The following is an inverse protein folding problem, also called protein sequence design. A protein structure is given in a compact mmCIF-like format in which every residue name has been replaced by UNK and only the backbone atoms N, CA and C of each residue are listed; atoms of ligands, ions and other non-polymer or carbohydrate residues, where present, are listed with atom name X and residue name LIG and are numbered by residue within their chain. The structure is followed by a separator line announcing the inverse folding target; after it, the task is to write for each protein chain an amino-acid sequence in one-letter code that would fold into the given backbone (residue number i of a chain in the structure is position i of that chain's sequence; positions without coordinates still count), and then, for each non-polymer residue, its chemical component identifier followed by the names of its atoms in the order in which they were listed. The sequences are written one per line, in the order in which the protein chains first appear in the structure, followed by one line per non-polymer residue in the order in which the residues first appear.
data_IF_515723788979
#
_entry.id   IF_515723788979
#
_cell.length_a   1.000
_cell.length_b   1.000
_cell.length_c   1.000
_cell.angle_alpha   90.00
_cell.angle_beta   90.00
_cell.angle_gamma   90.00
#
_symmetry.space_group_name_H-M   'P 1'
#
loop_
_entity.id
_entity.type
_entity.pdbx_description
1 polymer ?
#
# COMPACT_ATOMS: atom_id res chain seq x y z
N UNK A 1 8.26 0.56 -4.21
CA UNK A 1 8.95 -0.25 -5.13
C UNK A 1 8.75 -1.25 -5.54
N UNK A 2 8.89 -2.33 -6.75
CA UNK A 2 8.09 -3.30 -6.88
C UNK A 2 8.60 -4.47 -6.23
N UNK A 3 7.97 -5.49 -6.08
CA UNK A 3 8.26 -6.75 -5.28
C UNK A 3 9.29 -7.61 -6.13
N UNK A 4 10.95 -7.68 -5.62
CA UNK A 4 11.97 -7.75 -6.12
C UNK A 4 11.73 -9.84 -6.75
N UNK A 5 11.07 -10.48 -6.11
CA UNK A 5 11.27 -12.17 -5.62
C UNK A 5 9.65 -11.95 -6.85
N UNK A 6 8.78 -11.06 -7.17
CA UNK A 6 8.43 -11.38 -8.35
C UNK A 6 8.86 -10.43 -9.50
N UNK A 7 10.20 -9.81 -9.66
CA UNK A 7 10.53 -9.57 -10.42
C UNK A 7 11.17 -10.50 -11.23
N UNK A 8 11.97 -10.75 -10.09
CA UNK A 8 12.99 -11.90 -10.63
C UNK A 8 12.35 -13.10 -11.02
N UNK A 9 11.50 -13.87 -10.38
CA UNK A 9 10.73 -15.04 -11.51
C UNK A 9 10.00 -14.04 -12.88
N UNK A 10 9.81 -12.94 -13.06
CA UNK A 10 9.64 -12.64 -14.81
C UNK A 10 10.69 -12.28 -15.38
N UNK A 11 11.84 -11.86 -14.65
CA UNK A 11 12.47 -11.28 -15.60
C UNK A 11 14.26 -11.97 -15.53
N UNK A 12 14.47 -12.92 -14.37
CA UNK A 12 15.86 -13.17 -13.59
C UNK A 12 16.25 -12.37 -13.11
N UNK A 13 16.93 -12.23 -12.12
CA UNK A 13 17.79 -12.17 -10.98
C UNK A 13 18.75 -10.96 -11.22
N UNK A 14 19.33 -10.84 -12.77
CA UNK A 14 20.13 -9.83 -12.68
C UNK A 14 19.07 -8.73 -13.32
N UNK A 15 17.97 -8.79 -13.76
CA UNK A 15 17.95 -7.76 -14.50
C UNK A 15 16.78 -7.42 -13.20
N UNK A 16 16.13 -7.94 -12.73
CA UNK A 16 14.76 -7.73 -11.69
C UNK A 16 15.97 -6.96 -10.20
N UNK A 17 17.30 -7.11 -9.54
CA UNK A 17 17.98 -6.27 -9.21
C UNK A 17 18.17 -5.12 -9.94
N UNK A 18 18.83 -5.15 -11.11
CA UNK A 18 19.56 -3.84 -11.59
C UNK A 18 17.81 -2.73 -11.91
N UNK A 19 16.92 -3.90 -11.85
CA UNK A 19 15.52 -2.52 -12.36
C UNK A 19 15.45 -1.74 -10.69
N UNK A 20 15.17 -2.62 -10.06
CA UNK A 20 14.78 -2.02 -8.39
C UNK A 20 15.91 -1.00 -8.06
N UNK A 21 17.17 -1.50 -8.37
CA UNK A 21 18.35 -0.39 -8.29
C UNK A 21 18.22 0.91 -8.64
N UNK A 22 17.85 0.75 -10.12
CA UNK A 22 17.45 1.88 -10.85
C UNK A 22 16.02 2.67 -10.04
N UNK A 23 14.98 2.56 -10.05
CA UNK A 23 13.96 2.80 -9.25
C UNK A 23 14.53 3.49 -7.86
N UNK A 24 15.32 2.55 -7.20
CA UNK A 24 15.26 3.30 -6.09
C UNK A 24 16.57 4.28 -5.72
N UNK A 25 17.57 4.51 -6.73
CA UNK A 25 18.59 5.80 -7.25
C UNK A 25 17.57 6.85 -7.37
N UNK A 26 16.75 6.64 -8.39
CA UNK A 26 15.61 7.80 -8.95
C UNK A 26 14.93 8.44 -7.69
N UNK A 27 14.44 7.61 -6.81
CA UNK A 27 13.55 7.94 -6.02
C UNK A 27 14.54 8.55 -4.47
N UNK A 28 15.67 8.47 -4.45
CA UNK A 28 16.16 8.58 -3.35
C UNK A 28 17.26 9.93 -3.77
N UNK A 29 17.68 10.04 -5.27
CA UNK A 29 17.46 11.23 -5.69
C UNK A 29 17.06 12.01 -5.59
N UNK A 30 15.38 11.93 -5.98
CA UNK A 30 14.92 13.04 -5.97
C UNK A 30 14.17 13.62 -4.17
N UNK A 31 14.45 12.75 -3.24
CA UNK A 31 14.10 13.15 -2.35
C UNK A 31 15.45 13.89 -1.42
N UNK A 32 16.35 13.30 -1.81
CA UNK A 32 17.51 14.66 -2.00
C UNK A 32 17.48 15.93 -2.45
N UNK A 33 17.42 15.98 -3.64
CA UNK A 33 16.64 17.15 -4.47
C UNK A 33 15.76 17.96 -3.96
N UNK A 34 15.15 17.25 -2.98
CA UNK A 34 13.75 18.02 -2.38
C UNK A 34 13.89 18.31 -1.00
N UNK A 35 15.05 17.96 -0.73
CA UNK A 35 16.00 18.64 0.66
C UNK A 35 14.78 17.90 2.04
N UNK A 36 14.37 16.28 1.52
CA UNK A 36 13.87 15.36 2.04
C UNK A 36 15.07 14.21 2.65
N UNK A 37 14.69 13.84 3.84
CA UNK A 37 15.53 12.50 4.31
C UNK A 37 14.42 11.25 4.37
N UNK A 38 15.67 10.03 4.00
CA UNK A 38 14.82 8.73 4.27
C UNK A 38 14.98 8.59 5.20
N UNK A 39 13.84 8.21 5.77
CA UNK A 39 12.94 8.33 7.43
C UNK A 39 14.02 6.48 7.91
N UNK A 40 13.43 6.14 6.92
CA UNK A 40 13.31 3.94 6.93
C UNK A 40 13.81 3.25 5.67
N UNK A 41 14.01 2.40 5.67
CA UNK A 41 14.04 1.76 4.47
C UNK A 41 12.90 0.12 4.84
N UNK A 42 11.43 -0.01 4.92
CA UNK A 42 10.92 -0.97 5.79
C UNK A 42 10.72 -2.80 4.05
N UNK A 43 11.47 -3.02 4.01
CA UNK A 43 11.32 -4.30 3.45
C UNK A 43 11.08 -3.50 1.82
N UNK A 44 10.46 -3.13 0.96
CA UNK A 44 10.13 -2.65 -0.77
C UNK A 44 9.46 -1.28 -0.54
N UNK A 45 9.58 -0.37 0.77
CA UNK A 45 8.88 0.84 0.85
C UNK A 45 10.41 1.48 1.12
N UNK A 46 10.47 2.88 0.65
CA UNK A 46 11.67 3.65 0.42
C UNK A 46 10.50 4.61 1.25
N UNK A 47 10.51 5.01 2.78
CA UNK A 47 9.84 5.91 3.20
C UNK A 47 10.93 7.70 3.41
N UNK A 48 10.29 8.31 3.24
CA UNK A 48 11.14 9.89 3.01
C UNK A 48 10.59 10.45 4.24
N UNK A 49 11.35 11.76 4.58
CA UNK A 49 10.31 12.44 5.82
C UNK A 49 10.66 13.91 4.80
N UNK A 50 9.67 14.68 4.93
CA UNK A 50 10.08 16.41 4.38
C UNK A 50 10.09 17.56 5.48
N UNK A 51 10.39 18.34 5.38
CA UNK A 51 9.78 19.57 6.24
C UNK A 51 8.45 20.66 6.05
N UNK A 52 8.06 20.40 4.77
CA UNK A 52 6.68 20.59 4.22
C UNK A 52 6.16 19.81 3.54
N UNK A 53 4.76 20.06 3.13
CA UNK A 53 3.93 19.34 2.82
C UNK A 53 4.63 19.49 1.55
N UNK A 54 4.97 20.66 0.65
CA UNK A 54 5.22 21.08 -0.32
C UNK A 54 6.22 20.70 -1.30
N UNK A 55 7.42 20.36 -0.45
CA UNK A 55 8.28 19.71 -1.02
C UNK A 55 7.85 18.36 -1.11
N UNK A 56 7.35 17.40 -0.64
CA UNK A 56 6.86 16.23 -0.31
C UNK A 56 6.40 15.98 -1.81
N UNK A 57 4.86 16.91 -1.58
CA UNK A 57 4.36 16.50 -3.49
C UNK A 57 5.25 17.14 -4.29
N UNK A 58 5.95 18.24 -4.32
CA UNK A 58 6.75 18.45 -5.51
C UNK A 58 7.88 16.89 -5.77
N UNK A 59 8.65 16.36 -4.75
CA UNK A 59 9.38 15.58 -4.86
C UNK A 59 8.51 14.17 -5.47
N UNK A 60 7.13 13.95 -4.88
CA UNK A 60 6.62 12.91 -5.39
C UNK A 60 6.29 13.29 -7.08
N UNK A 61 5.91 14.39 -7.65
CA UNK A 61 5.40 14.55 -9.34
C UNK A 61 6.69 14.46 -9.86
N UNK A 62 7.96 14.78 -9.31
CA UNK A 62 9.39 14.62 -9.94
C UNK A 62 9.73 13.03 -10.05
N UNK A 63 9.13 12.36 -9.51
CA UNK A 63 9.63 11.22 -9.36
C UNK A 63 8.48 10.45 -10.37
N UNK A 64 6.94 10.64 -10.54
CA UNK A 64 6.16 9.90 -11.08
C UNK A 64 6.63 10.70 -12.32
N UNK A 65 7.05 11.84 -12.76
CA UNK A 65 7.54 12.06 -14.12
C UNK A 65 8.66 10.91 -14.79
N UNK A 66 9.85 10.87 -13.64
CA UNK A 66 10.35 10.76 -13.97
C UNK A 66 10.51 8.87 -14.65
N UNK A 67 9.34 8.59 -14.27
CA UNK A 67 8.75 7.15 -14.37
C UNK A 67 7.68 7.03 -14.60
N UNK A 68 7.37 7.97 -15.90
CA UNK A 68 6.63 7.77 -16.52
C UNK A 68 7.14 6.99 -17.64
N UNK A 69 6.06 6.01 -18.23
CA UNK A 69 6.44 4.76 -19.09
C UNK A 69 6.88 3.76 -18.78
N UNK A 70 7.06 3.52 -17.02
CA UNK A 70 6.82 2.63 -16.48
C UNK A 70 5.81 1.97 -15.83
N UNK A 71 5.45 0.54 -16.25
CA UNK A 71 3.93 0.31 -15.66
C UNK A 71 3.92 0.74 -14.08
N UNK A 72 2.72 1.04 -14.13
CA UNK A 72 1.76 1.64 -12.48
C UNK A 72 1.89 0.60 -11.27
N UNK A 73 2.09 -0.31 -11.67
CA UNK A 73 2.24 -1.62 -10.67
C UNK A 73 3.42 -1.48 -9.69
N UNK A 74 4.38 -1.03 -10.69
CA UNK A 74 5.93 -0.82 -10.10
C UNK A 74 5.90 0.26 -8.84
N UNK A 75 5.38 1.47 -9.38
CA UNK A 75 4.74 2.40 -7.96
C UNK A 75 4.39 2.76 -7.24
N UNK A 76 3.72 3.06 -5.95
CA UNK A 76 2.39 4.00 -5.87
C UNK A 76 3.24 5.18 -4.61
N UNK A 77 2.78 6.35 -4.98
CA UNK A 77 3.77 7.02 -3.89
C UNK A 77 2.42 7.65 -2.85
N UNK A 78 2.22 8.02 -1.59
CA UNK A 78 1.48 8.16 -0.80
C UNK A 78 1.96 9.05 0.52
N UNK A 79 1.32 10.47 0.82
CA UNK A 79 2.26 11.24 1.44
C UNK A 79 0.85 11.68 2.54
N UNK A 80 1.72 11.95 3.78
CA UNK A 80 1.06 12.21 5.06
C UNK A 80 1.21 13.00 5.92
N UNK A 81 0.55 13.72 6.27
CA UNK A 81 0.83 14.93 7.30
C UNK A 81 1.05 14.41 8.91
N UNK A 82 1.89 14.38 9.21
CA UNK A 82 1.91 13.77 10.79
C UNK A 82 2.93 13.99 11.43
N UNK A 83 2.56 13.92 12.99
CA UNK A 83 3.70 14.70 13.92
C UNK A 83 5.13 13.85 13.57
N UNK A 84 6.11 14.86 13.57
CA UNK A 84 7.39 14.46 13.49
C UNK A 84 7.57 13.38 14.43
N UNK A 85 7.93 11.98 13.58
CA UNK A 85 8.35 10.65 14.44
C UNK A 85 10.00 11.28 15.64
N UNK A 86 9.62 10.94 16.91
CA UNK A 86 10.79 10.43 17.62
C UNK A 86 11.50 9.42 17.74
N UNK A 87 13.19 9.09 17.58
CA UNK A 87 13.55 8.12 17.30
C UNK A 87 13.31 6.60 17.71
N UNK A 88 11.96 6.15 18.46
CA UNK A 88 11.76 4.96 18.71
C UNK A 88 10.62 4.24 18.23
N UNK A 89 10.77 2.99 17.64
CA UNK A 89 9.84 2.17 17.13
C UNK A 89 8.38 1.79 17.02
N UNK A 90 7.73 2.54 18.31
CA UNK A 90 6.44 2.71 18.65
C UNK A 90 6.04 3.70 17.71
N UNK A 91 6.45 4.33 17.60
CA UNK A 91 5.87 6.39 17.55
C UNK A 91 5.56 6.11 15.63
N UNK A 92 6.40 5.34 15.15
CA UNK A 92 5.28 5.62 13.93
C UNK A 92 4.53 4.70 13.35
N UNK A 93 3.67 3.91 14.16
CA UNK A 93 2.59 3.09 14.31
C UNK A 93 1.48 3.38 13.32
N UNK A 94 1.02 4.42 14.15
CA UNK A 94 -0.38 4.93 13.18
C UNK A 94 0.10 5.82 12.09
N UNK A 95 0.76 6.58 11.74
CA UNK A 95 1.07 7.26 10.27
C UNK A 95 1.84 6.26 9.47
N UNK A 96 2.87 5.07 9.65
CA UNK A 96 3.37 4.03 8.79
C UNK A 96 1.93 3.40 8.33
N UNK A 97 1.11 3.14 9.42
CA UNK A 97 0.08 1.85 9.71
C UNK A 97 -1.04 2.89 8.16
N UNK A 98 -1.62 3.85 8.62
CA UNK A 98 -2.57 4.14 7.43
C UNK A 98 -1.72 4.49 6.48
N UNK A 99 -0.26 4.70 6.15
CA UNK A 99 0.33 5.01 4.54
C UNK A 99 0.58 3.38 3.74
N UNK A 100 0.73 2.53 5.00
CA UNK A 100 0.51 1.02 4.37
C UNK A 100 -0.80 0.34 3.79
N UNK A 101 -1.94 1.02 4.44
CA UNK A 101 -3.41 0.74 4.38
C UNK A 101 -3.28 1.01 3.13
N UNK A 102 -3.26 3.00 2.41
CA UNK A 102 -3.68 3.77 1.63
C UNK A 102 -2.52 2.69 0.52
N UNK A 103 -1.86 1.95 0.53
CA UNK A 103 -0.93 0.98 -0.33
C UNK A 103 -2.02 -0.03 -0.94
N UNK A 104 -2.76 -0.39 -0.24
CA UNK A 104 -3.37 -1.23 -0.70
C UNK A 104 -4.49 -0.98 -1.94
N UNK A 105 -4.23 0.14 -1.70
CA UNK A 105 -5.75 0.56 -2.59
C UNK A 105 -5.25 0.56 -4.38
N UNK A 106 -6.22 0.37 -4.83
CA UNK A 106 -5.89 -0.01 -6.70
C UNK A 106 -6.27 1.10 -7.21
N UNK A 107 -5.09 2.45 -6.62
CA UNK A 107 -5.04 3.78 -7.46
C UNK A 107 -3.90 3.77 -8.50
N UNK A 108 -3.92 3.48 -10.18
CA UNK A 108 -3.26 3.52 -10.96
C UNK A 108 -2.47 5.03 -10.76
N UNK A 109 -2.94 5.94 -11.16
CA UNK A 109 -3.00 7.04 -11.66
C UNK A 109 -2.03 8.50 -10.65
N UNK A 110 -2.28 7.98 -9.27
CA UNK A 110 -2.23 9.09 -8.21
C UNK A 110 -1.12 8.55 -7.12
N UNK A 111 -0.97 9.63 -6.95
CA UNK A 111 0.09 10.39 -5.74
C UNK A 111 -1.70 10.31 -4.91
N UNK A 112 -1.55 9.37 -3.81
CA UNK A 112 -2.15 9.41 -2.62
C UNK A 112 -1.87 10.39 -1.77
N UNK A 113 -2.51 11.62 -1.50
CA UNK A 113 -2.22 12.49 -0.40
C UNK A 113 -3.74 12.97 0.80
N UNK A 114 -3.47 13.03 1.92
CA UNK A 114 -4.16 12.94 3.24
C UNK A 114 -4.37 14.46 3.00
N UNK A 115 -6.05 14.68 3.99
CA UNK A 115 -6.38 15.70 4.17
C UNK A 115 -5.20 17.06 4.47
N UNK A 116 -4.95 16.30 5.64
CA UNK A 116 -3.65 17.29 6.31
C UNK A 116 -2.67 17.77 5.20
N UNK A 117 -2.49 17.48 4.63
CA UNK A 117 -1.49 17.51 3.14
C UNK A 117 -2.20 18.33 2.50
N UNK A 118 -3.55 18.05 1.89
CA UNK A 118 -4.26 19.00 1.13
C UNK A 118 -4.30 20.30 1.65
N UNK A 119 -4.54 20.68 2.92
CA UNK A 119 -4.34 21.91 3.44
C UNK A 119 -3.27 22.29 3.88
N UNK A 120 -2.09 21.94 3.59
CA UNK A 120 -0.80 22.64 4.04
C UNK A 120 -0.20 22.92 2.68
N UNK A 121 -0.37 22.27 1.65
CA UNK A 121 0.18 23.01 0.16
C UNK A 121 -0.83 24.34 -0.58
N UNK A 122 -0.20 25.13 -1.32
CA UNK A 122 -0.90 26.28 -1.82
C UNK A 122 -2.13 25.44 -2.80
N UNK A 123 -2.95 26.52 -3.10
CA UNK A 123 -4.16 26.28 -4.17
C UNK A 123 -3.54 26.27 -5.54
N UNK A 124 -2.81 27.06 -6.04
CA UNK A 124 -1.52 26.81 -6.98
C UNK A 124 -1.04 25.67 -7.47
N UNK A 125 -0.48 24.84 -6.45
CA UNK A 125 -0.30 23.30 -6.76
C UNK A 125 -1.20 22.60 -6.48
N UNK A 126 -2.10 22.81 -6.20
CA UNK A 126 -3.36 21.60 -6.01
C UNK A 126 -4.40 21.57 -7.28
N UNK A 127 -4.34 23.03 -8.01
CA UNK A 127 -4.32 23.18 -9.08
C UNK A 127 -3.99 22.41 -10.21
N UNK A 128 -2.60 22.93 -10.43
CA UNK A 128 -1.62 22.48 -11.13
C UNK A 128 -1.51 20.69 -11.14
N UNK A 129 -1.97 20.78 -10.22
CA UNK A 129 -1.29 18.78 -9.98
C UNK A 129 -2.73 17.97 -9.72
N UNK A 130 -4.31 18.47 -9.88
CA UNK A 130 -4.89 18.24 -9.34
C UNK A 130 -5.02 16.34 -11.01
N UNK A 131 -4.74 16.68 -12.09
CA UNK A 131 -4.87 15.12 -12.51
C UNK A 131 -3.94 14.15 -12.04
N UNK A 132 -3.19 14.98 -10.88
CA UNK A 132 -1.72 13.66 -10.49
C UNK A 132 -2.01 13.18 -8.81
N UNK A 133 -2.44 13.82 -8.21
CA UNK A 133 -2.68 14.04 -6.84
C UNK A 133 -5.02 13.21 -6.63
N UNK A 134 -4.43 12.73 -5.92
CA UNK A 134 -6.07 11.58 -5.44
C UNK A 134 -5.73 11.96 -3.85
N UNK A 135 -6.82 13.35 -3.61
CA UNK A 135 -6.65 13.75 -2.59
C UNK A 135 -8.11 13.50 -1.50
N UNK A 136 -7.94 12.83 0.07
CA UNK A 136 -8.90 12.58 0.51
C UNK A 136 -9.34 13.65 1.53
N UNK A 137 -10.60 13.23 1.65
CA UNK A 137 -11.57 14.47 2.34
C UNK A 137 -11.40 13.67 3.84
N UNK A 138 -11.39 13.96 5.09
CA UNK A 138 -11.56 14.30 6.26
C UNK A 138 -12.48 13.00 6.45
N UNK A 139 -13.55 12.81 6.02
CA UNK A 139 -14.47 11.86 5.60
C UNK A 139 -14.22 10.68 5.49
N UNK A 140 -13.26 10.34 3.95
CA UNK A 140 -12.59 9.92 3.72
C UNK A 140 -11.73 8.77 4.86
N UNK A 141 -10.69 9.63 5.30
CA UNK A 141 -9.59 8.85 5.79
C UNK A 141 -10.51 8.33 7.23
N UNK A 142 -11.63 9.14 7.93
CA UNK A 142 -11.61 8.31 8.82
C UNK A 142 -12.49 6.94 8.61
N UNK A 143 -12.81 6.65 7.23
CA UNK A 143 -13.54 6.12 7.07
C UNK A 143 -12.62 4.59 6.39
N UNK A 144 -11.79 4.89 6.23
CA UNK A 144 -10.59 3.77 5.35
C UNK A 144 -10.01 3.64 7.03
N UNK A 145 -9.88 4.30 7.93
CA UNK A 145 -8.64 3.84 8.87
C UNK A 145 -9.99 3.32 10.00
N UNK A 146 -11.23 3.10 10.25
CA UNK A 146 -12.25 2.57 10.24
C UNK A 146 -12.11 1.22 9.86
N UNK A 147 -12.37 0.99 8.79
CA UNK A 147 -12.36 0.18 7.63
C UNK A 147 -10.99 -0.75 7.98
N UNK A 148 -10.12 -0.41 7.89
CA UNK A 148 -8.82 -0.94 7.76
C UNK A 148 -8.70 -1.84 9.24
N UNK A 149 -8.93 -1.21 9.96
CA UNK A 149 -8.88 -1.36 11.68
C UNK A 149 -9.75 -2.87 11.73
N UNK A 150 -11.38 -2.63 11.02
CA UNK A 150 -12.13 -3.52 10.91
C UNK A 150 -11.10 -5.26 10.27
N UNK A 151 -10.20 -4.89 9.60
CA UNK A 151 -9.81 -5.45 8.75
C UNK A 151 -8.72 -6.19 9.71
N UNK A 152 -7.67 -5.62 10.22
CA UNK A 152 -6.62 -5.89 10.85
C UNK A 152 -7.17 -6.53 12.27
N UNK A 153 -8.04 -6.61 12.46
CA UNK A 153 -8.75 -7.47 13.66
C UNK A 153 -9.46 -8.40 13.04
N UNK A 154 -9.67 -8.99 12.00
CA UNK A 154 -10.54 -9.73 11.25
C UNK A 154 -10.28 -10.72 10.31
N UNK A 155 -9.10 -10.58 9.89
CA UNK A 155 -8.64 -11.11 8.24
C UNK A 155 -8.15 -12.79 8.61
N UNK A 156 -7.70 -13.08 10.26
CA UNK A 156 -7.47 -14.27 10.27
C UNK A 156 -8.95 -15.31 10.53
N UNK A 157 -9.95 -14.75 10.81
CA UNK A 157 -11.53 -15.12 11.02
C UNK A 157 -11.85 -15.85 9.38
N UNK A 158 -11.78 -17.19 8.98
CA UNK A 158 -11.88 -17.90 7.65
C UNK A 158 -13.62 -17.49 7.56
N UNK A 159 -13.90 -17.36 8.59
CA UNK A 159 -15.90 -16.98 8.15
C UNK A 159 -16.38 -14.94 8.62
N UNK A 160 -15.01 -14.56 8.56
CA UNK A 160 -15.40 -12.93 8.18
C UNK A 160 -15.30 -12.58 6.63
N UNK A 161 -16.83 -12.26 6.16
CA UNK A 161 -17.13 -11.71 5.08
C UNK A 161 -17.81 -10.27 4.79
N UNK A 162 -18.31 -9.93 3.55
CA UNK A 162 -18.96 -8.80 3.60
C UNK A 162 -19.98 -8.17 4.29
N UNK A 163 -20.58 -9.53 4.55
CA UNK A 163 -21.93 -9.20 5.82
C UNK A 163 -21.34 -8.85 7.29
N UNK A 164 -20.57 -9.73 7.98
CA UNK A 164 -19.77 -8.91 9.37
C UNK A 164 -19.31 -7.95 9.07
N UNK A 165 -18.39 -7.77 7.62
CA UNK A 165 -17.95 -6.22 7.72
C UNK A 165 -18.85 -5.40 7.85
N UNK A 166 -19.76 -5.37 6.98
CA UNK A 166 -21.22 -4.31 6.99
C UNK A 166 -21.41 -4.04 8.19
N UNK A 167 -21.85 -5.00 9.36
CA UNK A 167 -22.14 -4.94 10.48
C UNK A 167 -21.31 -4.44 11.68
N UNK A 168 -19.97 -4.70 11.40
CA UNK A 168 -18.71 -4.09 12.24
C UNK A 168 -18.76 -2.58 11.90
N UNK A 169 -19.17 -2.32 10.80
CA UNK A 169 -18.88 -0.78 10.80
C UNK A 169 -20.30 -0.17 10.74
N UNK A 170 -21.15 -0.94 11.09
CA UNK A 170 -22.86 -0.26 10.81
C UNK A 170 -23.12 0.18 10.17
N UNK A 171 -23.11 -0.30 8.73
CA UNK A 171 -23.55 -0.11 7.56
C UNK A 171 -24.32 -1.22 6.47
N UNK A 172 -25.43 -0.17 5.72
CA UNK A 172 -25.91 -1.55 4.94
C UNK A 172 -24.41 -2.12 3.86
N UNK A 173 -25.03 -3.48 3.78
CA UNK A 173 -23.46 -4.13 2.47
C UNK A 173 -24.21 -3.29 1.30
N UNK A 174 -25.11 -2.42 0.75
CA UNK A 174 -24.69 -1.62 -0.55
C UNK A 174 -24.01 -0.39 -0.19
N UNK A 175 -24.09 0.46 1.13
CA UNK A 175 -23.55 1.22 1.59
C UNK A 175 -21.95 0.73 1.85
N UNK A 176 -21.64 -0.30 2.14
CA UNK A 176 -20.19 -0.68 2.52
C UNK A 176 -19.50 -0.87 1.14
N UNK A 177 -20.11 -1.58 0.26
CA UNK A 177 -19.71 -2.25 -1.31
C UNK A 177 -19.69 -0.30 -2.16
N UNK A 178 -20.26 0.30 -1.81
CA UNK A 178 -20.00 1.66 -2.91
C UNK A 178 -19.38 2.58 -2.30
N UNK A 179 -18.87 2.63 -0.83
CA UNK A 179 -17.94 3.51 -0.68
C UNK A 179 -16.51 2.75 -0.63
N UNK A 180 -16.61 1.51 -0.32
CA UNK A 180 -15.12 0.81 -0.48
C UNK A 180 -14.86 0.66 -1.88
N UNK A 181 -15.34 0.22 -2.79
CA UNK A 181 -15.35 0.23 -4.40
C UNK A 181 -14.96 2.00 -4.73
N UNK A 182 -15.71 2.88 -4.45
CA UNK A 182 -15.30 4.60 -4.73
C UNK A 182 -13.76 4.57 -4.01
N UNK A 183 -13.45 4.14 -2.73
CA UNK A 183 -12.41 4.86 -1.95
C UNK A 183 -11.12 3.78 -2.76
N UNK A 184 -11.41 2.63 -2.72
CA UNK A 184 -10.48 1.66 -2.95
C UNK A 184 -10.28 0.48 -4.19
N UNK A 185 -11.15 0.76 -4.91
CA UNK A 185 -11.39 0.15 -6.36
C UNK A 185 -11.63 -1.20 -5.95
N UNK A 186 -11.76 -1.72 -5.37
CA UNK A 186 -12.16 -3.07 -4.92
C UNK A 186 -13.20 -3.02 -4.11
N UNK A 187 -14.36 -4.48 -4.75
CA UNK A 187 -15.21 -4.65 -3.69
C UNK A 187 -14.64 -4.88 -1.93
N UNK A 188 -15.70 -5.05 -1.09
CA UNK A 188 -15.19 -6.08 -0.06
C UNK A 188 -14.52 -6.63 0.32
N UNK A 189 -14.87 -7.56 -0.38
CA UNK A 189 -14.23 -9.32 -0.47
C UNK A 189 -12.93 -9.08 -1.39
N UNK A 190 -13.36 -8.47 -2.23
CA UNK A 190 -11.52 -8.60 -2.97
C UNK A 190 -10.54 -7.60 -2.08
N UNK A 191 -10.88 -6.67 -1.53
CA UNK A 191 -10.14 -5.80 -0.54
C UNK A 191 -9.71 -6.85 0.96
N UNK A 192 -10.55 -7.75 1.41
CA UNK A 192 -11.04 -8.51 2.24
C UNK A 192 -9.18 -9.77 1.75
N UNK A 193 -9.59 -10.03 0.77
CA UNK A 193 -8.63 -11.10 -0.24
C UNK A 193 -6.75 -10.19 -0.36
N UNK A 194 -7.10 -9.12 -0.70
CA UNK A 194 -5.63 -8.39 -0.79
C UNK A 194 -5.02 -7.91 0.16
N UNK A 195 -5.96 -8.03 1.14
CA UNK A 195 -5.24 -7.46 2.84
C UNK A 195 -4.66 -8.75 3.07
N UNK A 196 -5.55 -9.99 3.30
CA UNK A 196 -4.66 -11.63 3.63
C UNK A 196 -3.75 -11.84 2.55
N UNK A 197 -3.65 -11.71 1.36
CA UNK A 197 -2.52 -12.11 0.50
C UNK A 197 -1.04 -11.39 0.77
N UNK A 198 -1.24 -9.86 1.28
CA UNK A 198 -0.65 -9.00 1.55
C UNK A 198 0.09 -9.65 3.00
N UNK A 199 -0.77 -9.83 4.28
CA UNK A 199 0.03 -11.11 5.11
C UNK A 199 0.34 -11.85 5.14
N UNK A 200 0.16 -13.02 3.70
CA UNK A 200 0.53 -14.26 3.51
C UNK A 200 1.43 -14.36 3.00
N UNK A 201 1.79 -12.61 2.00
CA UNK A 201 3.52 -12.72 1.98
C UNK A 201 4.55 -12.67 3.16
N UNK A 202 4.33 -11.25 3.94
CA UNK A 202 4.75 -11.29 4.96
C UNK A 202 5.19 -12.65 5.97
N UNK A 203 4.41 -13.07 5.80
CA UNK A 203 4.69 -14.99 6.57
C UNK A 203 5.76 -15.44 5.76
N UNK A 204 5.04 -15.61 4.41
CA UNK A 204 5.70 -16.82 3.47
C UNK A 204 7.41 -15.88 3.46
N UNK A 205 7.93 -14.65 3.44
CA UNK A 205 9.13 -14.02 3.37
C UNK A 205 9.95 -14.40 5.01
N UNK A 206 9.29 -14.89 6.19
CA UNK A 206 9.84 -15.08 7.39
C UNK A 206 10.46 -16.51 7.32
N UNK A 207 9.99 -17.29 6.31
CA UNK A 207 10.68 -18.39 5.99
C UNK A 207 10.11 -19.71 7.46
N UNK A 208 8.84 -19.24 7.88
CA UNK A 208 8.85 -20.27 9.26
C UNK A 208 7.74 -21.10 9.57
N UNK A 209 6.66 -21.11 8.02
CA UNK A 209 6.08 -21.30 8.14
C UNK A 209 5.37 -22.01 6.75
N UNK A 210 4.75 -23.49 6.81
CA UNK A 210 4.48 -24.00 5.44
C UNK A 210 3.02 -23.50 4.92
N UNK A 211 3.09 -23.32 3.47
CA UNK A 211 1.87 -22.64 2.59
C UNK A 211 0.58 -23.27 3.76
N UNK A 212 0.38 -24.38 3.99
CA UNK A 212 -0.90 -24.70 4.76
C UNK A 212 -1.04 -23.89 6.02
N UNK A 213 -0.22 -23.79 6.76
CA UNK A 213 -0.06 -22.80 8.06
C UNK A 213 -0.56 -21.21 7.70
N UNK A 214 0.52 -20.69 6.39
CA UNK A 214 0.29 -19.03 5.75
C UNK A 214 -1.16 -19.08 5.16
N UNK A 215 -2.19 -20.28 4.79
CA UNK A 215 -3.32 -19.97 4.39
C UNK A 215 -4.01 -19.98 5.66
N UNK A 216 -4.23 -20.98 6.54
CA UNK A 216 -4.67 -20.69 7.48
C UNK A 216 -4.49 -19.53 8.90
N UNK A 217 -3.30 -19.29 9.00
CA UNK A 217 -3.22 -17.96 9.49
C UNK A 217 -3.37 -16.99 9.28
N UNK A 218 -3.48 -16.42 7.75
CA UNK A 218 -4.71 -15.52 6.85
C UNK A 218 -5.27 -15.56 6.81
N UNK A 219 -6.54 -16.66 7.18
CA UNK A 219 -7.54 -16.20 7.41
C UNK A 219 -8.63 -17.01 6.05
N UNK A 220 -7.37 -17.90 5.03
CA UNK A 220 -8.39 -18.65 4.17
C UNK A 220 -8.85 -20.12 4.24
N UNK A 221 -9.90 -19.88 3.72
CA UNK A 221 -10.68 -21.35 4.48
C UNK A 221 -10.14 -22.60 3.65
N UNK A 222 -9.23 -22.76 2.47
CA UNK A 222 -8.40 -23.80 2.20
C UNK A 222 -7.17 -23.37 1.38
N UNK A 223 -6.39 -24.20 1.83
CA UNK A 223 -5.09 -23.97 0.97
C UNK A 223 -5.03 -24.05 -0.51
N UNK A 224 -5.76 -24.81 -1.31
CA UNK A 224 -6.19 -25.09 -2.44
C UNK A 224 -6.81 -23.57 -2.95
N UNK A 225 -7.40 -22.86 -2.49
CA UNK A 225 -8.31 -21.45 -2.71
C UNK A 225 -7.07 -20.70 -2.76
N UNK A 226 -6.32 -20.29 -0.95
CA UNK A 226 -5.46 -19.66 -1.07
C UNK A 226 -4.62 -19.90 -2.40
N UNK A 227 -4.23 -20.90 -2.54
CA UNK A 227 -2.79 -20.75 -3.87
C UNK A 227 -3.44 -20.71 -5.38
N UNK A 228 -4.83 -20.74 -5.38
CA UNK A 228 -5.63 -20.00 -6.24
C UNK A 228 -5.49 -18.69 -6.37
N UNK A 229 -5.59 -18.40 -5.24
CA UNK A 229 -5.34 -16.34 -5.50
C UNK A 229 -4.44 -15.79 -5.30
N UNK A 230 -3.43 -16.38 -4.47
CA UNK A 230 -2.10 -16.30 -4.67
C UNK A 230 -1.31 -16.37 -6.40
N UNK A 231 -1.63 -17.58 -7.41
CA UNK A 231 -0.93 -17.24 -8.21
C UNK A 231 -1.82 -16.43 -9.26
N UNK A 232 -3.19 -16.39 -9.08
CA UNK A 232 -3.96 -14.71 -9.60
C UNK A 232 -2.91 -13.72 -9.55
N UNK A 233 -2.58 -13.25 -7.75
CA UNK A 233 -2.53 -11.76 -8.06
C UNK A 233 -1.11 -11.81 -8.34
N UNK A 234 -0.57 -12.63 -8.12
CA UNK A 234 1.16 -12.61 -8.40
C UNK A 234 1.99 -13.43 -9.51
N UNK A 235 1.15 -13.97 -10.05
CA UNK A 235 1.30 -14.69 -11.29
C UNK A 235 2.79 -16.21 -11.37
N UNK A 236 2.65 -16.44 -9.65
CA UNK A 236 3.80 -17.64 -9.60
C UNK A 236 3.03 -18.29 -8.00
N UNK A 237 3.33 -19.30 -7.96
CA UNK A 237 2.54 -20.24 -6.76
C UNK A 237 3.33 -19.64 -5.37
N UNK A 238 2.59 -19.89 -4.11
CA UNK A 238 3.19 -19.71 -2.81
C UNK A 238 4.73 -19.95 -2.72
N UNK A 239 4.99 -21.75 -2.66
CA UNK A 239 5.99 -22.20 -2.53
C UNK A 239 7.31 -21.37 -3.23
N UNK A 240 7.02 -21.36 -4.44
CA UNK A 240 7.84 -20.73 -5.24
C UNK A 240 7.84 -19.22 -4.99
N UNK A 241 7.69 -18.12 -4.33
CA UNK A 241 7.61 -16.69 -3.60
C UNK A 241 8.89 -17.50 -2.61
N UNK A 242 8.62 -18.52 -1.68
CA UNK A 242 9.27 -18.56 -0.37
C UNK A 242 11.01 -19.24 -0.46
N UNK A 243 11.02 -19.25 -1.96
CA UNK A 243 12.51 -20.00 -2.56
C UNK A 243 13.56 -19.08 -2.68
#
# INVERSE_FOLDING_TARGET
TPDSILLHHQMGLSDAVKKVEKLNTIIRDEIKKHAGKEALHYGQEIIGSFMTAEKAVSCALAIQEQLKGMPEEYFSVRIHAGEPVAKTDELFGDTLQLLNWLGIMKRKEAIVITPGVKELIAKDMQDKSKAQLFALTIPDEQFLTSLFDVLEKNYTHNDFNSDKYAQALVMSKSQLYRRVTALTGYSPNDLLNEFRLKKAKELLRKMKYNISEVSFETGFSSPSYFTKCFKRKFGLLPLSYQE
#
